data_IF_431470641964
#
_entry.id   IF_431470641964
#
_cell.length_a   1.000
_cell.length_b   1.000
_cell.length_c   1.000
_cell.angle_alpha   90.00
_cell.angle_beta   90.00
_cell.angle_gamma   90.00
#
_symmetry.space_group_name_H-M   'P 1'
#
loop_
_entity.id
_entity.type
_entity.pdbx_description
1 polymer ?
#
# COMPACT_ATOMS: atom_id res chain seq x y z
N UNK A 1 27.73 2.91 10.17
CA UNK A 1 26.61 4.11 10.45
C UNK A 1 24.65 3.12 10.17
N UNK A 2 24.18 2.79 10.89
CA UNK A 2 23.05 1.85 10.71
C UNK A 2 22.77 0.61 9.60
N UNK A 3 23.33 -0.59 10.25
CA UNK A 3 22.49 -1.50 8.96
C UNK A 3 20.77 -1.24 9.25
N UNK A 4 20.25 -1.02 8.10
CA UNK A 4 18.88 -1.31 8.20
C UNK A 4 18.94 -3.11 8.23
N UNK A 5 18.14 -3.00 9.69
CA UNK A 5 17.48 -4.09 9.95
C UNK A 5 17.12 -5.29 8.07
N UNK A 6 17.62 -5.85 7.70
CA UNK A 6 17.67 -6.38 6.21
C UNK A 6 16.32 -7.44 6.20
N UNK A 7 15.49 -7.21 7.08
CA UNK A 7 13.96 -7.46 7.15
C UNK A 7 13.03 -7.50 5.49
N UNK A 8 12.86 -8.75 5.30
CA UNK A 8 11.84 -8.70 4.19
C UNK A 8 10.09 -7.92 4.16
N UNK A 9 9.52 -7.41 3.19
CA UNK A 9 8.41 -6.51 3.40
C UNK A 9 7.26 -7.17 2.33
N UNK A 10 6.37 -7.07 2.58
CA UNK A 10 4.80 -6.40 1.67
C UNK A 10 4.60 -5.41 2.01
N UNK A 11 4.15 -4.58 0.47
CA UNK A 11 3.86 -3.38 0.37
C UNK A 11 1.83 -3.30 -0.13
N UNK A 12 0.95 -3.04 0.41
CA UNK A 12 0.17 -3.13 -0.49
C UNK A 12 0.00 -1.50 -1.16
N UNK A 13 -0.05 -1.38 -2.68
CA UNK A 13 0.14 -0.21 -3.30
C UNK A 13 -1.28 -0.33 -3.21
N UNK A 14 -1.87 1.35 -3.09
CA UNK A 14 -3.52 1.54 -3.85
C UNK A 14 -2.90 2.87 -4.53
N UNK A 15 -3.76 2.84 -5.92
CA UNK A 15 -4.17 4.13 -6.73
C UNK A 15 -5.63 4.66 -6.12
N UNK A 16 -5.08 5.24 -5.60
CA UNK A 16 -6.51 6.16 -4.61
C UNK A 16 -7.71 6.43 -6.06
N UNK A 17 -8.80 5.76 -5.41
CA UNK A 17 -10.33 6.32 -5.93
C UNK A 17 -10.18 7.73 -6.49
N UNK A 18 -10.47 8.60 -7.29
CA UNK A 18 -10.86 9.94 -7.86
C UNK A 18 -11.68 10.44 -7.01
N UNK A 19 -12.59 10.13 -6.21
CA UNK A 19 -13.74 10.58 -5.52
C UNK A 19 -13.04 10.34 -4.05
N UNK A 20 -11.93 9.76 -3.67
CA UNK A 20 -11.58 9.40 -2.48
C UNK A 20 -10.39 10.66 -2.04
N UNK A 21 -9.87 11.28 -3.80
CA UNK A 21 -8.84 11.95 -3.05
C UNK A 21 -9.54 13.12 -2.94
N UNK A 22 -8.84 14.29 -2.18
CA UNK A 22 -8.68 15.63 -2.73
C UNK A 22 -8.66 16.54 -3.19
N UNK A 23 -9.70 17.43 -4.08
CA UNK A 23 -9.21 18.25 -5.38
C UNK A 23 -7.80 18.59 -5.26
N UNK A 24 -7.11 18.15 -6.68
CA UNK A 24 -5.58 19.22 -6.57
C UNK A 24 -5.01 18.01 -5.96
N UNK A 25 -5.03 17.08 -5.05
CA UNK A 25 -4.30 16.28 -4.66
C UNK A 25 -3.24 15.37 -4.88
N UNK A 26 -3.66 14.95 -6.16
CA UNK A 26 -2.86 14.38 -7.20
C UNK A 26 -3.36 14.98 -8.85
N UNK A 27 -2.66 16.19 -9.13
CA UNK A 27 -2.52 16.78 -10.59
C UNK A 27 -3.30 16.15 -11.95
N UNK A 28 -2.52 14.62 -11.85
CA UNK A 28 -2.47 13.83 -12.78
C UNK A 28 -3.94 12.94 -13.00
N UNK A 29 -4.58 13.26 -12.03
CA UNK A 29 -5.90 12.51 -12.07
C UNK A 29 -7.41 13.40 -11.67
N UNK A 30 -6.91 14.62 -11.16
CA UNK A 30 -7.28 15.63 -11.41
C UNK A 30 -7.42 16.53 -12.44
N UNK A 31 -6.74 16.59 -13.59
CA UNK A 31 -6.45 17.64 -14.15
C UNK A 31 -7.36 16.80 -15.58
N UNK A 32 -7.86 17.69 -16.27
CA UNK A 32 -8.51 16.44 -17.62
C UNK A 32 -9.38 15.67 -17.73
N UNK A 33 -10.53 15.96 -18.84
CA UNK A 33 -11.34 15.12 -19.24
C UNK A 33 -10.71 13.36 -19.41
N UNK A 34 -9.51 14.04 -20.30
CA UNK A 34 -8.78 12.68 -20.06
C UNK A 34 -8.31 11.78 -18.99
N UNK A 35 -8.40 12.57 -18.39
CA UNK A 35 -8.13 11.50 -16.56
C UNK A 35 -9.85 10.34 -16.89
N UNK A 36 -10.62 10.67 -17.61
CA UNK A 36 -12.13 9.65 -17.09
C UNK A 36 -11.94 9.22 -18.60
N UNK A 37 -11.02 8.85 -19.57
CA UNK A 37 -11.62 8.53 -20.66
C UNK A 37 -9.92 7.95 -21.07
N UNK A 38 -9.63 6.89 -21.36
CA UNK A 38 -8.26 6.13 -21.84
C UNK A 38 -9.06 5.68 -23.37
N UNK A 39 -8.15 6.04 -24.05
CA UNK A 39 -8.63 5.38 -25.81
C UNK A 39 -10.10 5.44 -26.27
N UNK A 40 -10.77 6.47 -25.93
CA UNK A 40 -12.32 7.04 -25.85
C UNK A 40 -13.12 6.42 -25.05
N UNK A 41 -12.84 5.78 -24.21
CA UNK A 41 -13.90 4.62 -23.42
C UNK A 41 -13.54 5.33 -22.04
N UNK A 42 -14.43 4.73 -20.86
CA UNK A 42 -14.21 5.29 -19.75
C UNK A 42 -13.52 4.87 -18.69
N UNK A 43 -12.42 5.70 -18.37
CA UNK A 43 -11.37 4.84 -17.29
C UNK A 43 -11.66 4.68 -16.04
N UNK A 44 -12.02 3.24 -15.79
CA UNK A 44 -12.79 2.51 -14.68
C UNK A 44 -12.05 2.29 -13.94
N UNK A 45 -10.97 2.54 -14.13
CA UNK A 45 -9.55 2.78 -12.54
C UNK A 45 -9.87 3.93 -12.16
N UNK A 46 -9.97 4.86 -12.86
CA UNK A 46 -9.78 6.45 -12.24
C UNK A 46 -11.11 6.88 -11.28
N UNK A 47 -12.32 5.72 -11.57
CA UNK A 47 -13.36 5.73 -10.47
C UNK A 47 -12.98 4.51 -9.45
N UNK A 48 -12.73 3.21 -9.91
CA UNK A 48 -12.61 2.05 -9.23
C UNK A 48 -11.09 2.16 -7.80
N UNK A 49 -10.22 2.87 -8.75
CA UNK A 49 -8.95 3.10 -7.85
C UNK A 49 -8.02 1.51 -8.30
N UNK A 50 -6.94 1.04 -7.92
CA UNK A 50 -6.39 0.22 -8.14
C UNK A 50 -5.55 -0.57 -7.12
N UNK A 51 -5.04 -2.00 -6.81
CA UNK A 51 -4.58 -2.23 -5.69
C UNK A 51 -3.43 -3.06 -6.20
N UNK A 52 -2.10 -3.19 -5.99
CA UNK A 52 -1.50 -4.34 -6.27
C UNK A 52 -0.26 -4.47 -5.33
N UNK A 53 0.41 -5.75 -4.95
CA UNK A 53 1.60 -6.29 -4.33
C UNK A 53 2.85 -6.06 -4.30
N UNK A 54 4.06 -5.04 -3.50
CA UNK A 54 5.27 -4.84 -3.55
C UNK A 54 5.80 -6.44 -3.00
N UNK A 55 7.12 -7.07 -3.13
CA UNK A 55 7.33 -7.64 -2.17
C UNK A 55 9.03 -7.41 -2.15
N UNK A 56 9.18 -7.10 -1.23
CA UNK A 56 11.21 -6.67 -0.74
C UNK A 56 11.79 -8.04 -0.53
N UNK A 57 12.76 -8.46 -0.95
CA UNK A 57 13.42 -9.30 0.14
C UNK A 57 14.27 -8.47 1.04
N UNK A 58 14.91 -9.46 1.96
CA UNK A 58 16.52 -9.49 2.53
C UNK A 58 17.54 -8.61 1.81
N UNK A 59 17.54 -8.64 0.41
CA UNK A 59 18.44 -7.65 -0.30
C UNK A 59 18.08 -6.39 -0.45
N UNK A 60 16.31 -5.64 -0.18
CA UNK A 60 15.90 -4.59 -0.69
C UNK A 60 15.55 -4.46 -1.37
N UNK A 61 15.73 -5.74 -2.86
CA UNK A 61 15.04 -5.50 -3.85
C UNK A 61 13.68 -5.83 -4.10
N UNK A 62 12.97 -4.70 -4.77
CA UNK A 62 11.84 -4.80 -4.88
C UNK A 62 11.32 -5.44 -5.73
N UNK A 63 10.35 -6.52 -5.87
CA UNK A 63 9.32 -6.88 -7.33
C UNK A 63 7.77 -6.38 -6.91
N UNK A 64 7.16 -5.97 -7.94
CA UNK A 64 6.07 -5.46 -8.11
C UNK A 64 4.52 -6.17 -8.74
N UNK A 65 3.72 -6.44 -8.13
CA UNK A 65 2.84 -7.51 -8.69
C UNK A 65 1.47 -6.91 -8.94
N UNK A 66 0.92 -7.16 -9.99
CA UNK A 66 -0.98 -6.91 -10.18
C UNK A 66 -1.33 -7.30 -11.10
N UNK A 67 -2.76 -7.44 -11.14
CA UNK A 67 -3.59 -8.10 -11.23
C UNK A 67 -4.58 -7.77 -11.97
N UNK A 68 -5.26 -7.72 -13.10
CA UNK A 68 -5.90 -7.06 -14.39
C UNK A 68 -6.57 -8.24 -14.99
N UNK A 69 -7.47 -7.85 -15.79
CA UNK A 69 -8.40 -8.43 -17.13
C UNK A 69 -7.42 -8.27 -18.49
N UNK A 70 -7.77 -9.40 -19.24
CA UNK A 70 -7.26 -9.22 -20.90
C UNK A 70 -8.03 -8.56 -21.37
N UNK A 71 -8.66 -8.00 -21.34
CA UNK A 71 -9.78 -6.52 -21.91
C UNK A 71 -10.29 -5.36 -21.45
N UNK A 72 -10.37 -4.60 -21.91
CA UNK A 72 -10.19 -3.34 -21.52
C UNK A 72 -11.81 -2.83 -21.74
N UNK A 73 -12.41 -3.86 -21.81
CA UNK A 73 -14.22 -3.13 -21.82
C UNK A 73 -14.47 -3.50 -20.63
N UNK A 74 -15.42 -2.67 -20.07
CA UNK A 74 -15.81 -2.66 -18.68
C UNK A 74 -17.11 -3.65 -18.12
N UNK A 75 -18.26 -3.97 -19.97
CA UNK A 75 -19.28 -5.15 -19.61
C UNK A 75 -18.18 -6.70 -19.59
N UNK A 76 -17.26 -6.60 -19.69
CA UNK A 76 -16.65 -7.74 -19.87
C UNK A 76 -15.69 -7.78 -18.64
N UNK A 77 -15.01 -6.74 -17.91
CA UNK A 77 -14.85 -6.71 -16.59
C UNK A 77 -15.58 -7.15 -15.58
N UNK A 78 -17.21 -6.65 -15.52
CA UNK A 78 -18.17 -7.08 -14.69
C UNK A 78 -18.47 -8.76 -14.88
N UNK A 79 -18.77 -9.23 -16.25
CA UNK A 79 -19.28 -10.47 -16.60
C UNK A 79 -17.89 -11.92 -16.45
N UNK A 80 -17.16 -11.00 -16.44
CA UNK A 80 -15.64 -12.27 -16.51
C UNK A 80 -14.85 -12.16 -17.40
N UNK A 81 -13.74 -11.70 -17.75
CA UNK A 81 -12.27 -12.02 -18.53
C UNK A 81 -11.23 -12.72 -17.85
N UNK A 82 -10.78 -13.58 -18.84
CA UNK A 82 -9.28 -14.23 -18.41
C UNK A 82 -8.50 -12.87 -17.42
N UNK A 83 -7.63 -13.64 -16.45
CA UNK A 83 -6.73 -13.07 -15.45
C UNK A 83 -5.72 -12.40 -16.05
N UNK A 84 -4.91 -11.61 -16.17
CA UNK A 84 -3.76 -11.38 -16.79
C UNK A 84 -2.73 -11.41 -15.05
N UNK A 85 -1.81 -11.31 -14.81
CA UNK A 85 -1.09 -11.55 -13.27
C UNK A 85 0.38 -11.27 -13.76
N UNK A 86 0.49 -9.84 -13.78
CA UNK A 86 2.22 -9.23 -14.95
C UNK A 86 3.00 -9.02 -13.56
N UNK A 87 4.36 -8.44 -14.27
CA UNK A 87 5.01 -7.44 -12.90
C UNK A 87 5.00 -5.80 -13.61
N UNK A 88 4.74 -5.45 -12.46
CA UNK A 88 4.76 -4.01 -12.50
C UNK A 88 5.87 -3.07 -12.31
N UNK A 89 5.35 -2.36 -13.48
CA UNK A 89 7.15 -1.51 -13.95
C UNK A 89 6.51 -0.05 -13.08
N UNK A 90 7.70 0.62 -12.99
CA UNK A 90 7.62 1.92 -12.12
C UNK A 90 6.60 3.24 -12.78
N UNK A 91 6.24 2.98 -13.58
CA UNK A 91 4.88 3.77 -14.36
C UNK A 91 3.85 3.77 -13.65
N UNK A 92 3.18 2.23 -12.92
CA UNK A 92 2.11 2.20 -12.78
C UNK A 92 2.13 3.15 -11.19
N UNK A 93 0.84 3.91 -11.24
CA UNK A 93 0.69 5.11 -10.36
C UNK A 93 0.29 4.72 -9.26
N UNK A 94 0.36 5.14 -7.98
CA UNK A 94 0.07 4.58 -6.17
C UNK A 94 -0.01 6.51 -5.68
N UNK A 95 -1.05 6.11 -5.14
CA UNK A 95 -1.68 7.64 -3.77
C UNK A 95 -0.71 6.91 -2.69
N UNK A 96 -0.97 5.66 -2.36
CA UNK A 96 -1.59 5.42 -0.79
C UNK A 96 -0.56 4.10 -0.50
N UNK A 97 0.11 3.48 0.45
CA UNK A 97 0.24 2.09 0.43
C UNK A 97 0.34 1.78 2.18
N UNK A 98 0.35 0.54 2.41
CA UNK A 98 0.72 -0.16 4.12
C UNK A 98 1.81 -1.28 3.28
N UNK A 99 2.50 -0.76 4.50
CA UNK A 99 3.96 -1.77 4.65
C UNK A 99 3.77 -2.64 5.97
N UNK A 100 4.12 -3.98 5.36
CA UNK A 100 4.51 -4.76 6.42
C UNK A 100 5.92 -5.34 6.63
N UNK A 101 6.23 -5.11 7.96
CA UNK A 101 7.41 -5.77 7.86
C UNK A 101 7.18 -7.48 8.03
N UNK A 102 7.74 -8.44 7.38
CA UNK A 102 7.40 -9.64 7.44
C UNK A 102 9.04 -10.76 7.84
N UNK A 103 8.98 -11.45 8.40
CA UNK A 103 9.61 -12.70 8.25
C UNK A 103 9.90 -13.53 6.66
N UNK A 104 11.15 -13.95 6.68
CA UNK A 104 11.47 -14.54 5.52
C UNK A 104 10.59 -15.86 5.33
N UNK A 105 10.23 -16.50 6.04
CA UNK A 105 9.10 -17.65 5.82
C UNK A 105 7.53 -17.05 5.14
N UNK A 106 6.99 -15.78 5.67
CA UNK A 106 6.23 -15.19 5.40
C UNK A 106 6.42 -14.49 4.24
N UNK A 107 7.76 -14.28 3.49
CA UNK A 107 7.69 -13.35 2.01
C UNK A 107 7.71 -15.05 1.78
N UNK A 108 8.23 -15.82 1.60
CA UNK A 108 8.18 -17.24 0.76
C UNK A 108 6.91 -17.74 0.33
N UNK A 109 5.66 -17.54 1.53
CA UNK A 109 4.61 -18.03 1.12
C UNK A 109 3.72 -16.84 0.18
N UNK A 110 4.24 -15.65 0.31
CA UNK A 110 3.42 -14.68 -0.10
C UNK A 110 4.17 -14.58 -1.63
N UNK A 111 5.34 -14.86 -1.70
CA UNK A 111 6.23 -15.46 -3.31
C UNK A 111 5.40 -16.41 -3.91
N UNK A 112 5.41 -17.74 -3.22
CA UNK A 112 4.15 -18.91 -3.56
C UNK A 112 3.36 -18.71 -4.02
N UNK A 113 2.32 -17.37 -3.39
CA UNK A 113 1.02 -17.42 -4.06
C UNK A 113 1.12 -16.42 -5.09
N UNK A 114 2.24 -15.62 -5.18
CA UNK A 114 2.54 -15.28 -6.51
C UNK A 114 2.82 -16.09 -7.71
N UNK A 115 3.46 -17.00 -7.58
CA UNK A 115 4.31 -18.00 -8.66
C UNK A 115 2.69 -18.70 -9.13
N UNK A 116 2.02 -19.39 -7.93
CA UNK A 116 0.66 -20.05 -8.03
C UNK A 116 -0.41 -18.71 -9.26
N UNK A 117 -0.39 -17.72 -9.01
CA UNK A 117 -0.95 -16.99 -10.19
C UNK A 117 -0.63 -16.69 -11.22
N UNK A 118 0.80 -16.60 -10.98
CA UNK A 118 1.11 -16.45 -12.58
C UNK A 118 0.82 -17.67 -13.14
N UNK A 119 1.54 -18.60 -12.92
CA UNK A 119 1.31 -20.19 -13.90
C UNK A 119 -0.77 -19.71 -14.10
N UNK A 120 -1.57 -19.71 -13.30
CA UNK A 120 -3.13 -19.97 -13.01
C UNK A 120 -4.11 -18.82 -12.53
N UNK A 121 -4.09 -17.30 -13.98
CA UNK A 121 -4.54 -15.97 -13.02
C UNK A 121 -5.97 -16.38 -12.95
N UNK A 122 -6.42 -17.54 -13.63
CA UNK A 122 -7.87 -17.37 -13.36
C UNK A 122 -8.93 -16.53 -14.25
N UNK A 123 -9.51 -16.43 -13.69
CA UNK A 123 -10.69 -15.12 -14.00
C UNK A 123 -11.20 -13.96 -13.40
N UNK A 124 -10.45 -12.65 -14.24
CA UNK A 124 -10.88 -11.36 -13.51
C UNK A 124 -12.12 -11.03 -13.26
N UNK A 125 -13.22 -10.35 -12.15
CA UNK A 125 -14.41 -10.25 -11.98
C UNK A 125 -14.18 -8.95 -11.37
N UNK A 126 -14.20 -7.77 -11.79
CA UNK A 126 -14.03 -6.66 -11.38
C UNK A 126 -14.87 -6.66 -10.05
N UNK A 127 -16.06 -7.17 -9.69
CA UNK A 127 -16.33 -7.15 -8.24
C UNK A 127 -16.48 -8.67 -7.69
N UNK A 128 -15.24 -9.14 -7.99
CA UNK A 128 -15.51 -10.79 -7.49
C UNK A 128 -13.75 -11.11 -7.22
N UNK A 129 -13.41 -11.06 -8.34
CA UNK A 129 -11.74 -11.62 -8.23
C UNK A 129 -11.04 -10.34 -9.35
N UNK A 130 -10.63 -9.38 -8.13
CA UNK A 130 -9.96 -8.30 -8.80
C UNK A 130 -8.88 -8.50 -8.52
N UNK A 131 -8.26 -6.98 -8.45
CA UNK A 131 -7.17 -6.18 -7.81
C UNK A 131 -6.78 -6.26 -6.76
N UNK A 132 -7.65 -6.13 -5.64
CA UNK A 132 -7.78 -5.56 -4.11
C UNK A 132 -8.08 -7.04 -3.83
N UNK A 133 -8.79 -8.25 -4.37
CA UNK A 133 -8.72 -9.34 -3.45
C UNK A 133 -7.78 -10.35 -4.48
N UNK A 134 -7.12 -10.43 -5.53
CA UNK A 134 -5.68 -10.83 -5.40
C UNK A 134 -4.91 -10.05 -4.80
N UNK A 135 -4.60 -9.67 -4.31
CA UNK A 135 -3.60 -8.40 -3.45
C UNK A 135 -4.04 -8.92 -2.26
N UNK A 136 -5.43 -9.26 -1.76
CA UNK A 136 -5.74 -9.65 -0.39
C UNK A 136 -5.17 -11.21 0.09
N UNK A 137 -5.70 -11.80 -1.12
CA UNK A 137 -5.34 -13.18 -0.83
C UNK A 137 -3.47 -13.88 -1.10
N UNK A 138 -2.79 -12.78 -1.46
CA UNK A 138 -1.55 -13.06 -1.37
C UNK A 138 -1.05 -12.62 0.05
N UNK A 139 -1.73 -11.13 0.91
CA UNK A 139 -1.41 -10.97 1.93
C UNK A 139 -1.85 -12.00 3.00
N UNK A 140 -2.75 -12.51 2.89
CA UNK A 140 -3.29 -14.09 3.23
C UNK A 140 -2.43 -14.87 3.45
N UNK A 141 -2.18 -15.40 2.24
CA UNK A 141 -1.13 -16.37 2.36
C UNK A 141 0.41 -15.77 3.14
N UNK A 142 0.68 -15.00 2.85
CA UNK A 142 1.91 -14.31 4.25
C UNK A 142 1.02 -14.64 5.74
N UNK A 143 0.08 -14.56 5.89
CA UNK A 143 -0.38 -14.36 7.57
C UNK A 143 -0.07 -13.47 8.06
N UNK A 144 -0.16 -11.90 7.17
CA UNK A 144 0.20 -10.78 7.95
C UNK A 144 -0.95 -10.21 8.22
N UNK A 145 -0.78 -9.53 9.78
CA UNK A 145 -1.62 -8.94 10.71
C UNK A 145 -2.78 -7.84 10.14
N UNK A 146 -4.06 -7.61 10.79
CA UNK A 146 -4.73 -6.43 11.04
C UNK A 146 -5.14 -6.31 9.44
N UNK A 147 -5.13 -7.21 8.22
CA UNK A 147 -5.99 -6.99 7.54
C UNK A 147 -7.31 -6.75 7.30
N UNK A 148 -7.70 -5.86 6.00
CA UNK A 148 -8.91 -5.80 5.61
C UNK A 148 -10.11 -6.70 5.99
N UNK A 149 -11.12 -6.46 6.32
CA UNK A 149 -12.16 -7.37 6.64
C UNK A 149 -12.94 -7.89 5.67
N UNK A 150 -13.51 -8.73 5.06
CA UNK A 150 -13.83 -9.63 3.92
C UNK A 150 -14.33 -8.13 2.90
N UNK A 151 -15.17 -8.24 3.88
CA UNK A 151 -16.21 -6.41 3.05
C UNK A 151 -15.28 -5.47 2.39
N UNK A 152 -14.27 -5.06 3.44
CA UNK A 152 -13.35 -3.83 2.94
C UNK A 152 -12.19 -4.36 1.77
N UNK A 153 -12.05 -5.62 2.18
CA UNK A 153 -11.16 -6.00 1.08
C UNK A 153 -11.34 -6.19 -0.14
N UNK A 154 -13.00 -6.20 -0.79
CA UNK A 154 -13.53 -6.34 -2.00
C UNK A 154 -12.74 -5.35 -3.21
N UNK A 155 -12.53 -4.35 -2.96
CA UNK A 155 -12.80 -3.33 -3.87
C UNK A 155 -11.42 -2.42 -3.20
N UNK A 156 -10.41 -1.93 -4.11
CA UNK A 156 -9.46 -0.24 -3.65
C UNK A 156 -10.40 0.63 -2.77
N UNK A 157 -11.82 0.82 -3.09
CA UNK A 157 -12.27 1.89 -2.05
C UNK A 157 -12.28 1.18 -0.50
N UNK A 158 -12.53 0.22 -0.27
CA UNK A 158 -12.02 -0.98 0.77
C UNK A 158 -10.79 -0.66 1.78
N UNK A 159 -9.92 -0.68 0.23
CA UNK A 159 -8.22 -0.90 1.26
C UNK A 159 -7.97 0.53 1.07
N UNK A 160 -8.63 1.27 0.71
CA UNK A 160 -7.68 2.70 0.81
C UNK A 160 -8.68 3.77 2.46
N UNK A 161 -10.09 3.05 2.69
CA UNK A 161 -10.65 3.20 3.78
C UNK A 161 -9.56 2.93 4.80
N UNK A 162 -9.83 1.57 4.82
CA UNK A 162 -8.76 0.62 5.63
C UNK A 162 -7.16 1.18 6.24
N UNK A 163 -6.77 1.41 5.27
CA UNK A 163 -5.51 2.25 5.51
C UNK A 163 -5.14 3.59 6.01
N UNK A 164 -6.83 3.99 5.56
CA UNK A 164 -6.62 5.71 5.88
C UNK A 164 -7.22 5.52 8.06
N UNK A 165 -7.99 4.43 8.50
CA UNK A 165 -8.45 4.26 9.34
C UNK A 165 -6.74 3.81 10.33
N UNK A 166 -5.91 2.60 9.71
CA UNK A 166 -4.62 2.55 10.41
C UNK A 166 -3.77 3.63 10.56
N UNK A 167 -3.94 4.79 9.58
CA UNK A 167 -2.89 5.66 9.85
C UNK A 167 -3.52 6.36 10.82
N UNK A 168 -4.77 7.03 10.90
CA UNK A 168 -5.36 7.81 12.30
C UNK A 168 -5.03 6.76 13.42
N UNK A 169 -5.38 5.85 13.73
CA UNK A 169 -4.28 5.05 14.30
C UNK A 169 -3.51 5.31 15.67
N UNK A 170 -2.32 4.89 14.06
CA UNK A 170 -1.29 5.35 14.28
C UNK A 170 -0.77 6.24 15.29
N UNK A 171 -1.22 7.72 14.11
CA UNK A 171 -0.93 8.93 14.36
C UNK A 171 -1.41 9.12 16.44
N UNK A 172 -2.93 8.30 16.39
CA UNK A 172 -3.31 8.61 18.04
C UNK A 172 -2.64 7.97 19.13
N UNK A 173 -1.88 6.88 18.92
CA UNK A 173 -0.76 6.32 19.65
C UNK A 173 0.20 7.20 19.70
N UNK A 174 0.65 7.90 18.97
CA UNK A 174 2.07 8.71 19.17
C UNK A 174 1.63 10.16 19.53
N UNK A 175 0.42 10.69 19.47
CA UNK A 175 -0.51 11.56 20.17
C UNK A 175 -1.04 11.17 22.09
N UNK A 176 -1.04 10.06 22.14
CA UNK A 176 -1.37 9.54 23.38
C UNK A 176 0.27 9.17 23.95
N UNK A 177 1.27 8.89 23.17
CA UNK A 177 2.89 8.76 23.85
C UNK A 177 3.33 10.30 23.96
N UNK A 178 2.57 11.47 23.37
CA UNK A 178 3.44 12.46 24.00
C UNK A 178 3.08 13.38 24.83
N UNK A 179 0.97 13.03 25.18
CA UNK A 179 0.26 13.44 26.00
C UNK A 179 0.90 12.92 27.59
N UNK A 180 1.03 11.69 27.30
CA UNK A 180 1.95 10.74 28.74
C UNK A 180 3.06 11.27 28.92
N UNK A 181 4.32 11.30 28.06
CA UNK A 181 5.04 12.11 28.16
C UNK A 181 5.34 13.82 28.85
N UNK A 182 4.25 14.47 27.93
CA UNK A 182 4.06 15.87 29.15
C UNK A 182 3.72 15.62 29.86
N UNK A 183 2.80 14.75 30.50
CA UNK A 183 2.23 14.63 31.80
C UNK A 183 3.14 13.96 33.28
N UNK A 184 3.93 12.93 32.47
CA UNK A 184 5.15 12.63 33.46
C UNK A 184 6.15 14.31 33.66
N UNK A 185 6.52 14.84 32.43
CA UNK A 185 7.67 15.86 32.74
C UNK A 185 7.11 17.07 34.05
N UNK A 186 5.29 17.21 33.79
CA UNK A 186 4.82 17.94 34.93
C UNK A 186 4.77 17.36 36.46
N UNK A 187 4.53 16.07 36.82
CA UNK A 187 4.70 15.64 37.90
C UNK A 187 5.76 14.92 38.15
N UNK A 188 7.28 15.28 37.56
CA UNK A 188 8.42 15.42 37.75
C UNK A 188 8.85 13.62 37.40
N UNK A 189 8.00 12.91 36.64
CA UNK A 189 8.32 11.44 36.60
C UNK A 189 9.08 11.07 35.13
N UNK A 190 9.92 10.02 35.24
CA UNK A 190 11.32 10.35 34.13
C UNK A 190 10.03 9.80 32.82
N UNK A 191 10.53 10.38 31.62
CA UNK A 191 9.71 10.51 30.44
C UNK A 191 9.92 8.96 29.89
N UNK A 192 9.11 8.28 29.08
CA UNK A 192 9.04 7.54 28.38
C UNK A 192 10.26 7.82 27.32
N UNK A 193 11.33 6.66 26.79
CA UNK A 193 12.20 6.99 25.37
C UNK A 193 11.79 6.93 24.38
N UNK A 194 11.97 7.87 22.94
CA UNK A 194 11.40 8.57 22.00
C UNK A 194 11.32 6.88 21.90
N UNK A 195 12.93 6.27 21.56
CA UNK A 195 13.07 4.84 20.83
C UNK A 195 12.00 3.95 21.41
N UNK A 196 10.73 3.79 22.45
CA UNK A 196 10.36 2.66 22.74
C UNK A 196 9.08 2.64 21.98
N UNK A 197 8.81 4.35 21.33
CA UNK A 197 7.55 4.83 20.58
C UNK A 197 8.02 3.96 19.08
N UNK A 198 9.40 4.25 18.58
CA UNK A 198 9.36 3.93 17.17
C UNK A 198 9.62 2.33 16.98
N UNK A 199 9.95 1.46 18.19
CA UNK A 199 9.99 0.06 18.40
C UNK A 199 8.40 -0.22 18.33
N UNK A 200 7.50 0.44 18.99
CA UNK A 200 6.17 0.03 18.77
C UNK A 200 6.09 0.10 17.26
N UNK A 201 6.16 1.46 16.67
CA UNK A 201 5.50 1.87 15.30
C UNK A 201 6.23 0.60 14.31
N UNK A 202 7.51 0.04 14.74
CA UNK A 202 8.05 -0.43 13.31
C UNK A 202 7.48 -2.15 13.26
N UNK A 203 7.31 -2.95 14.97
CA UNK A 203 6.74 -3.97 14.81
C UNK A 203 4.93 -3.87 14.83
N UNK A 204 4.48 -2.82 14.09
CA UNK A 204 3.33 -2.72 13.75
C UNK A 204 3.11 -2.26 11.82
N UNK A 205 1.97 -2.82 10.90
CA UNK A 205 1.98 -2.17 10.10
C UNK A 205 1.76 -0.75 9.59
N UNK A 206 2.68 -0.62 8.71
CA UNK A 206 2.94 1.08 8.49
C UNK A 206 1.73 1.50 7.33
N UNK A 207 1.00 2.33 7.72
CA UNK A 207 0.02 3.11 6.52
C UNK A 207 0.93 4.28 6.35
N UNK A 208 1.25 4.86 4.65
CA UNK A 208 2.15 5.60 4.49
C UNK A 208 1.42 6.91 4.14
N UNK A 209 2.04 7.71 5.19
CA UNK A 209 0.53 8.82 4.60
C UNK A 209 0.87 9.20 2.87
N UNK A 210 -0.36 10.00 2.16
CA UNK A 210 -0.14 10.08 1.11
C UNK A 210 0.70 10.93 0.55
N UNK A 211 1.42 11.84 1.02
CA UNK A 211 2.23 12.55 0.26
C UNK A 211 3.65 11.86 0.62
N UNK A 212 3.56 10.88 0.98
CA UNK A 212 5.23 10.06 1.16
C UNK A 212 5.46 9.41 0.36
N UNK A 213 4.24 8.45 -0.26
CA UNK A 213 4.18 7.33 -1.09
C UNK A 213 3.79 8.11 -2.57
N UNK A 214 2.95 9.77 -2.58
CA UNK A 214 3.20 10.25 -4.31
C UNK A 214 4.97 10.43 -4.74
N UNK A 215 5.55 10.90 -3.06
CA UNK A 215 7.11 11.31 -3.30
C UNK A 215 7.68 9.97 -4.01
N UNK A 216 7.57 8.81 -3.55
CA UNK A 216 8.26 7.91 -3.63
C UNK A 216 7.62 7.51 -4.99
N UNK A 217 6.34 7.27 -5.44
CA UNK A 217 5.89 7.48 -6.76
C UNK A 217 7.11 7.93 -7.81
N UNK A 218 6.92 8.97 -7.91
CA UNK A 218 7.37 10.17 -8.48
C UNK A 218 9.02 10.34 -8.70
N UNK A 219 9.62 9.84 -7.49
CA UNK A 219 11.06 9.36 -7.45
C UNK A 219 11.61 8.24 -8.56
N UNK A 220 10.60 6.91 -7.94
CA UNK A 220 10.95 5.66 -9.05
C UNK A 220 10.54 5.88 -10.26
N UNK A 221 9.58 6.64 -10.49
CA UNK A 221 8.81 6.95 -11.94
C UNK A 221 10.23 7.93 -13.25
N UNK A 222 10.57 9.36 -12.15
CA UNK A 222 11.58 10.16 -12.38
C UNK A 222 13.05 9.12 -12.73
N UNK A 223 13.49 7.67 -11.99
CA UNK A 223 14.10 7.22 -12.49
C UNK A 223 14.06 5.65 -13.03
N UNK A 224 12.78 5.36 -13.31
CA UNK A 224 12.41 3.88 -14.17
C UNK A 224 13.37 2.77 -13.00
N UNK A 225 13.23 3.16 -11.88
CA UNK A 225 13.48 2.20 -10.41
C UNK A 225 11.84 1.76 -9.82
N UNK A 226 12.02 0.04 -9.72
CA UNK A 226 11.69 0.00 -8.14
C UNK A 226 12.29 -0.21 -7.30
N UNK A 227 12.01 0.90 -6.59
CA UNK A 227 12.98 0.79 -5.40
C UNK A 227 11.80 0.84 -4.15
N UNK A 228 11.53 -0.08 -2.89
CA UNK A 228 10.53 0.32 -2.02
C UNK A 228 10.24 1.11 -1.20
N UNK A 229 9.55 2.12 -0.80
CA UNK A 229 9.36 2.80 -0.04
C UNK A 229 10.18 3.27 1.72
N UNK A 230 10.77 3.91 1.50
CA UNK A 230 11.39 4.12 2.57
C UNK A 230 10.83 4.09 4.01
N UNK A 231 10.80 3.24 4.97
CA UNK A 231 10.18 2.73 6.08
C UNK A 231 10.69 4.02 6.87
N UNK A 232 12.37 4.38 7.22
CA UNK A 232 12.77 4.99 8.19
C UNK A 232 11.92 6.51 8.12
N UNK A 233 12.07 7.21 6.14
CA UNK A 233 11.02 8.29 6.54
C UNK A 233 10.01 8.83 6.37
N UNK A 234 9.27 7.26 6.59
CA UNK A 234 7.76 7.03 6.75
C UNK A 234 7.46 6.92 8.04
N UNK A 235 8.11 6.62 9.09
CA UNK A 235 8.30 6.12 10.62
C UNK A 235 8.90 7.89 11.30
N UNK A 236 9.34 8.41 10.77
CA UNK A 236 9.50 10.35 11.14
C UNK A 236 8.52 11.19 10.66
N UNK A 237 8.08 10.64 9.40
CA UNK A 237 6.92 11.44 9.27
C UNK A 237 5.32 11.18 10.34
N UNK A 238 5.20 9.75 10.24
CA UNK A 238 3.81 9.52 11.17
C UNK A 238 4.27 9.71 12.21
N UNK A 239 5.36 9.72 13.13
CA UNK A 239 5.87 10.00 14.61
C UNK A 239 5.82 11.48 14.84
N UNK A 240 5.93 12.02 14.02
CA UNK A 240 6.65 13.60 14.18
C UNK A 240 7.76 13.90 15.05
N UNK A 241 9.05 13.07 14.69
CA UNK A 241 10.28 13.21 15.05
C UNK A 241 10.88 13.25 13.94
N UNK A 242 11.32 15.11 14.12
CA UNK A 242 12.30 15.12 13.11
C UNK A 242 13.45 14.40 12.96
N UNK A 243 13.91 13.83 12.52
CA UNK A 243 15.82 13.51 12.81
C UNK A 243 16.17 14.57 11.96
#
# INVERSE_FOLDING_TARGET
MEEENKTCKITLYLDTPKPLLRPFKDPTKHNQLESLFINHCPDVVAITGHAFIGLTNEKGVEERWGYSGSSLSPFKAINGTKGVFDLHEPEIPYNEAIIWNISPEQFNAAQNAVNALKENPGTYKLFKNNCATTALSILKAANVEDLPSDKLGLTPYGLVLKKRWMLAKRRLEVARFKAKNFINSLFGKKKIPQTALLESLRSKPLPVPINNAMKAFRQNRAKSETKPIDVTKVLASVSNIRS
#
